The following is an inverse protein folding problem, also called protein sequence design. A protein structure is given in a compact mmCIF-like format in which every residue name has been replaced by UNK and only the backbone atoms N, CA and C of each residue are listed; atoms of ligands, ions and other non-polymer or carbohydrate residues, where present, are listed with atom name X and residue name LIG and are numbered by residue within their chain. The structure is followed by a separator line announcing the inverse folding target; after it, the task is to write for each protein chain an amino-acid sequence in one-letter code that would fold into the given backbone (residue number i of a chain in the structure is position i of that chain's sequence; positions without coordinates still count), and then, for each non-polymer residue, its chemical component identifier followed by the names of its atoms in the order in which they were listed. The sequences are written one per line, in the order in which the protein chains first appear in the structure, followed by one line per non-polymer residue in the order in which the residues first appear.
data_IF_714691215664
#
_entry.id   IF_714691215664
#
_cell.length_a   1.000
_cell.length_b   1.000
_cell.length_c   1.000
_cell.angle_alpha   90.00
_cell.angle_beta   90.00
_cell.angle_gamma   90.00
#
_symmetry.space_group_name_H-M   'P 1'
#
loop_
_entity.id
_entity.type
_entity.pdbx_description
1 polymer ?
#
# COMPACT_ATOMS: atom_id res chain seq x y z
N UNK A 1 9.20 32.56 24.36
CA UNK A 1 8.82 31.32 24.44
C UNK A 1 8.19 30.77 23.24
N UNK A 2 9.09 30.57 22.31
CA UNK A 2 8.48 29.49 21.25
C UNK A 2 8.17 28.21 21.43
N UNK A 3 6.95 28.13 21.43
CA UNK A 3 7.01 26.74 22.07
C UNK A 3 7.06 25.95 20.83
N UNK A 4 7.65 25.02 21.19
CA UNK A 4 7.80 24.01 19.85
C UNK A 4 6.72 23.06 19.73
N UNK A 5 6.17 23.43 19.29
CA UNK A 5 4.98 22.85 18.67
C UNK A 5 5.17 22.40 17.02
N UNK A 6 6.40 21.55 16.61
CA UNK A 6 6.38 21.03 15.18
C UNK A 6 6.85 19.53 14.92
N UNK A 7 7.14 18.87 15.60
CA UNK A 7 7.33 17.35 15.58
C UNK A 7 6.62 16.41 15.81
N UNK A 8 5.26 16.59 16.00
CA UNK A 8 4.24 15.53 16.46
C UNK A 8 3.05 14.84 15.36
N UNK A 9 3.57 15.19 14.30
CA UNK A 9 2.63 14.71 13.15
C UNK A 9 3.37 14.14 11.79
N UNK A 10 4.57 13.48 12.17
CA UNK A 10 5.30 12.14 11.71
C UNK A 10 5.59 11.31 11.73
N UNK A 11 4.93 10.77 12.93
CA UNK A 11 5.51 9.53 13.70
C UNK A 11 4.09 8.60 14.01
N UNK A 12 3.34 8.49 13.24
CA UNK A 12 2.30 7.29 13.45
C UNK A 12 1.92 6.66 12.23
N UNK A 13 1.90 5.79 11.50
CA UNK A 13 1.02 4.65 10.38
C UNK A 13 1.28 5.41 9.24
N UNK A 14 2.05 5.70 8.66
CA UNK A 14 2.06 5.90 6.93
C UNK A 14 3.36 4.68 6.96
N UNK A 15 3.92 4.18 7.78
CA UNK A 15 4.74 2.70 7.31
C UNK A 15 3.76 1.47 6.86
N UNK A 16 2.70 1.14 7.83
CA UNK A 16 2.33 0.46 7.78
C UNK A 16 1.07 -0.08 6.38
N UNK A 17 1.14 0.69 5.31
CA UNK A 17 0.82 0.57 4.36
C UNK A 17 1.34 0.59 3.02
N UNK A 18 1.75 -0.89 2.34
CA UNK A 18 2.23 -0.52 1.12
C UNK A 18 1.44 -0.53 -0.15
N UNK A 19 2.13 -0.25 -1.49
CA UNK A 19 1.52 -0.27 -2.21
C UNK A 19 1.74 -1.59 -2.87
N UNK A 20 0.67 -1.99 -3.31
CA UNK A 20 0.74 -3.59 -3.97
C UNK A 20 -0.17 -3.45 -5.32
N UNK A 21 1.57 -3.72 -6.43
CA UNK A 21 1.12 -3.61 -7.70
C UNK A 21 0.98 -5.37 -8.10
N UNK A 22 -0.42 -5.89 -8.46
CA UNK A 22 -0.85 -7.48 -8.97
C UNK A 22 -0.73 -7.11 -10.26
N UNK A 23 -0.59 -8.33 -10.94
CA UNK A 23 -0.26 -8.21 -12.63
C UNK A 23 -1.84 -9.03 -12.66
N UNK A 24 -2.75 -8.91 -13.37
CA UNK A 24 -3.85 -9.62 -13.42
C UNK A 24 -3.73 -9.85 -15.12
N UNK A 25 -4.47 -10.95 -15.66
CA UNK A 25 -4.10 -11.46 -16.94
C UNK A 25 -5.75 -11.00 -17.84
N UNK A 26 -5.53 -10.65 -18.45
CA UNK A 26 -6.60 -10.09 -19.34
C UNK A 26 -7.36 -11.53 -20.31
N UNK A 27 -8.64 -11.63 -20.79
CA UNK A 27 -9.05 -12.39 -21.65
C UNK A 27 -8.34 -12.87 -22.71
N UNK A 28 -7.48 -11.92 -23.11
CA UNK A 28 -6.67 -11.49 -24.80
C UNK A 28 -5.54 -11.66 -24.54
N UNK A 29 -4.79 -12.60 -23.76
CA UNK A 29 -3.66 -12.47 -23.40
C UNK A 29 -2.75 -11.08 -22.81
N UNK A 30 -3.33 -9.91 -22.91
CA UNK A 30 -3.03 -8.99 -22.22
C UNK A 30 -2.69 -9.10 -20.54
N UNK A 31 -1.94 -8.14 -20.29
CA UNK A 31 -1.55 -8.07 -18.83
C UNK A 31 -2.19 -6.57 -18.52
N UNK A 32 -2.53 -5.87 -17.32
CA UNK A 32 -3.14 -5.42 -16.85
C UNK A 32 -2.69 -5.06 -15.11
N UNK A 33 -2.23 -3.87 -14.66
CA UNK A 33 -1.81 -4.04 -13.49
C UNK A 33 -2.56 -3.29 -12.50
N UNK A 34 -3.25 -3.82 -11.59
CA UNK A 34 -4.22 -3.16 -10.61
C UNK A 34 -3.34 -3.38 -9.17
N UNK A 35 -3.31 -1.33 -8.97
CA UNK A 35 -2.85 -1.34 -7.65
C UNK A 35 -3.38 -1.26 -6.72
N UNK A 36 -3.24 -1.38 -5.47
CA UNK A 36 -4.17 -1.21 -4.25
C UNK A 36 -3.41 -0.85 -3.24
N UNK A 37 -3.83 -0.13 -2.07
CA UNK A 37 -2.95 0.60 -0.74
C UNK A 37 -3.17 -0.69 0.47
N UNK A 38 -2.47 -1.18 0.84
CA UNK A 38 -2.98 -2.70 1.45
C UNK A 38 -2.20 -2.36 2.96
N UNK A 39 -2.42 -2.77 4.08
CA UNK A 39 -2.20 -2.63 5.25
C UNK A 39 -0.66 -3.92 4.86
N UNK A 40 0.45 -3.85 6.09
CA UNK A 40 1.37 -4.54 5.76
C UNK A 40 1.28 -6.75 5.99
N UNK A 41 0.17 -6.77 6.58
CA UNK A 41 -0.17 -7.33 7.44
C UNK A 41 -1.03 -8.47 6.45
N UNK A 42 -1.97 -7.83 5.12
CA UNK A 42 -2.54 -8.07 4.76
C UNK A 42 -2.08 -8.29 3.31
N UNK A 43 -0.47 -7.97 2.91
CA UNK A 43 -0.19 -8.03 1.42
C UNK A 43 -0.18 -9.12 1.01
N UNK A 44 0.26 -10.64 1.59
CA UNK A 44 0.31 -12.09 1.40
C UNK A 44 -1.15 -12.29 1.01
N UNK A 45 -2.17 -12.16 1.52
CA UNK A 45 -3.19 -12.48 1.19
C UNK A 45 -4.20 -12.03 -0.07
N UNK A 46 -3.68 -10.56 -0.31
CA UNK A 46 -3.93 -9.64 -1.62
C UNK A 46 -3.14 -10.40 -2.63
N UNK A 47 -1.62 -10.70 -2.65
CA UNK A 47 -1.27 -11.58 -4.00
C UNK A 47 -1.66 -12.94 -3.99
N UNK A 48 -2.44 -13.35 -3.12
CA UNK A 48 -2.60 -15.09 -3.24
C UNK A 48 -3.88 -14.55 -3.76
N UNK A 49 -4.88 -14.09 -3.30
CA UNK A 49 -5.98 -13.89 -4.10
C UNK A 49 -5.47 -14.20 -6.12
N UNK A 50 -6.57 -15.22 -6.48
CA UNK A 50 -6.11 -15.15 -7.56
C UNK A 50 -6.93 -14.47 -9.03
#
# INVERSE_FOLDING_TARGET
MAKKVVATLKTGKGKEFSKVIKMVKGPNGSYSFKEEVVHNDHIKDFLKEK
#
